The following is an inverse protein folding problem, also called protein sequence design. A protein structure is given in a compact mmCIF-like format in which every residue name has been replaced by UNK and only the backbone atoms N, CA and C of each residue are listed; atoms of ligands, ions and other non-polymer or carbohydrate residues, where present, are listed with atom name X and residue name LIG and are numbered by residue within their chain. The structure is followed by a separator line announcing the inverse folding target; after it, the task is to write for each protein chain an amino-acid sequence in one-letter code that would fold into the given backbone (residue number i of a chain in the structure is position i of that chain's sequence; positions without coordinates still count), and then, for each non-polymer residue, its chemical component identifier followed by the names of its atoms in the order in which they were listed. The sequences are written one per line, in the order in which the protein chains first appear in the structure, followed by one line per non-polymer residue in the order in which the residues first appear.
data_IF_941660236576
#
_entry.id   IF_941660236576
#
_cell.length_a   1.000
_cell.length_b   1.000
_cell.length_c   1.000
_cell.angle_alpha   90.00
_cell.angle_beta   90.00
_cell.angle_gamma   90.00
#
_symmetry.space_group_name_H-M   'P 1'
#
loop_
_entity.id
_entity.type
_entity.pdbx_description
1 polymer ?
#
# COMPACT_ATOMS: atom_id res chain seq x y z
N UNK A 1 41.11 -20.36 -1.85
CA UNK A 1 39.82 -19.44 -2.69
C UNK A 1 39.56 -18.19 -1.45
N UNK A 2 40.22 -17.29 -2.13
CA UNK A 2 40.10 -15.78 -1.00
C UNK A 2 38.56 -15.14 -1.15
N UNK A 3 37.95 -16.11 -0.05
CA UNK A 3 36.54 -15.16 0.50
C UNK A 3 37.05 -13.96 0.91
N UNK A 4 37.00 -13.11 -0.02
CA UNK A 4 36.39 -11.31 0.14
C UNK A 4 35.04 -11.01 0.31
N UNK A 5 34.64 -11.26 1.85
CA UNK A 5 33.61 -11.70 2.20
C UNK A 5 33.53 -10.19 2.47
N UNK A 6 32.68 -9.46 2.11
CA UNK A 6 32.30 -7.88 2.60
C UNK A 6 31.25 -7.60 3.94
N UNK A 7 31.59 -6.97 4.74
CA UNK A 7 30.83 -6.80 6.18
C UNK A 7 29.61 -6.33 5.61
N UNK A 8 29.50 -5.71 4.50
CA UNK A 8 28.44 -4.72 4.28
C UNK A 8 27.22 -6.23 3.83
N UNK A 9 28.04 -6.46 2.92
CA UNK A 9 27.50 -7.72 1.97
C UNK A 9 26.30 -8.60 3.22
N UNK A 10 27.40 -8.89 4.24
CA UNK A 10 26.23 -9.59 5.23
C UNK A 10 24.89 -8.86 6.55
N UNK A 11 25.70 -7.52 6.22
CA UNK A 11 24.48 -6.77 6.75
C UNK A 11 23.07 -6.34 6.08
N UNK A 12 23.87 -6.77 4.44
CA UNK A 12 22.60 -5.99 3.86
C UNK A 12 21.81 -7.45 2.60
N UNK A 13 22.12 -8.79 3.91
CA UNK A 13 21.39 -9.92 3.56
C UNK A 13 19.76 -9.47 3.87
N UNK A 14 18.99 -10.61 2.81
CA UNK A 14 17.43 -10.51 2.69
C UNK A 14 16.86 -11.17 4.06
N UNK A 15 15.71 -10.46 5.13
CA UNK A 15 15.37 -10.91 6.05
C UNK A 15 14.96 -12.08 6.02
N UNK A 16 14.58 -13.02 5.20
CA UNK A 16 14.53 -14.12 5.29
C UNK A 16 15.55 -15.10 5.86
N UNK A 17 16.74 -14.86 5.07
CA UNK A 17 18.50 -15.37 5.44
C UNK A 17 18.85 -15.10 7.26
N UNK A 18 18.46 -13.71 7.01
CA UNK A 18 18.86 -13.30 8.81
C UNK A 18 18.20 -13.99 9.97
N UNK A 19 16.68 -14.58 9.40
CA UNK A 19 15.69 -14.90 10.13
C UNK A 19 16.27 -16.51 10.21
N UNK A 20 17.20 -16.66 9.28
CA UNK A 20 17.22 -18.38 9.30
C UNK A 20 18.39 -18.42 9.77
N UNK A 21 19.69 -17.73 9.81
CA UNK A 21 20.53 -17.92 10.91
C UNK A 21 20.53 -17.45 11.89
N UNK A 22 19.75 -16.53 12.31
CA UNK A 22 19.59 -16.03 13.51
C UNK A 22 18.72 -17.16 14.19
N UNK A 23 18.04 -18.16 13.66
CA UNK A 23 16.88 -19.52 14.14
C UNK A 23 18.35 -20.32 14.45
N UNK A 24 19.32 -20.49 13.58
CA UNK A 24 20.17 -21.63 13.71
C UNK A 24 21.16 -21.57 15.05
N UNK A 25 21.33 -20.26 14.97
CA UNK A 25 22.53 -20.01 16.10
C UNK A 25 22.07 -19.45 17.45
N UNK A 26 20.30 -19.17 17.23
CA UNK A 26 19.23 -19.47 18.41
C UNK A 26 19.62 -20.33 19.12
N UNK A 27 19.09 -21.29 18.21
CA UNK A 27 18.86 -22.83 18.56
C UNK A 27 20.27 -23.68 18.80
N UNK A 28 21.38 -23.07 18.29
CA UNK A 28 22.62 -24.25 19.04
C UNK A 28 22.78 -23.32 20.62
N UNK A 29 22.24 -22.40 20.55
CA UNK A 29 22.57 -21.32 22.08
C UNK A 29 21.75 -22.06 23.16
N UNK A 30 20.12 -21.99 22.82
CA UNK A 30 19.50 -21.98 23.76
C UNK A 30 18.88 -23.71 23.61
N UNK A 31 19.51 -24.62 22.82
CA UNK A 31 19.53 -26.09 22.70
C UNK A 31 19.52 -26.76 24.39
N UNK A 32 19.19 -27.66 24.67
CA UNK A 32 19.32 -28.59 26.05
C UNK A 32 20.68 -29.00 25.60
N UNK A 33 22.13 -29.53 26.89
CA UNK A 33 22.45 -30.42 26.53
C UNK A 33 22.46 -31.67 25.87
N UNK A 34 20.99 -32.57 26.16
CA UNK A 34 20.83 -33.51 25.34
C UNK A 34 20.49 -33.95 23.88
N UNK A 35 20.17 -32.83 23.83
CA UNK A 35 19.87 -32.18 22.38
C UNK A 35 21.12 -31.81 21.48
N UNK A 36 22.53 -31.39 22.05
CA UNK A 36 23.33 -30.82 21.80
C UNK A 36 24.49 -31.91 21.38
N UNK A 37 24.03 -32.97 22.36
CA UNK A 37 24.95 -34.03 21.93
C UNK A 37 24.29 -34.88 21.40
N UNK A 38 23.18 -35.25 21.04
CA UNK A 38 22.29 -35.69 20.00
C UNK A 38 22.86 -35.75 18.43
N UNK A 39 23.33 -34.33 18.34
CA UNK A 39 23.67 -34.07 17.22
C UNK A 39 25.53 -34.19 17.22
N UNK A 40 25.80 -34.42 18.01
CA UNK A 40 27.32 -33.97 17.76
C UNK A 40 27.74 -32.50 18.10
N UNK A 41 27.29 -31.61 18.44
CA UNK A 41 27.56 -30.17 18.23
C UNK A 41 27.76 -29.52 20.11
N UNK A 42 28.18 -30.52 20.70
CA UNK A 42 28.58 -30.05 22.36
C UNK A 42 29.67 -29.61 22.45
N UNK A 43 30.90 -30.21 21.96
CA UNK A 43 31.85 -29.92 21.80
C UNK A 43 32.41 -28.67 20.92
N UNK A 44 31.79 -28.27 19.77
CA UNK A 44 31.81 -27.36 18.79
C UNK A 44 31.00 -26.17 19.35
N UNK A 45 30.37 -25.85 20.32
CA UNK A 45 29.45 -25.25 20.98
C UNK A 45 30.39 -24.80 22.31
N UNK A 46 31.09 -25.34 22.67
CA UNK A 46 32.32 -25.15 23.96
C UNK A 46 33.39 -24.12 23.56
N UNK A 47 33.68 -24.44 21.95
CA UNK A 47 35.14 -23.86 21.53
C UNK A 47 34.74 -22.57 20.60
N UNK A 48 33.04 -22.56 20.05
CA UNK A 48 32.75 -21.56 18.99
C UNK A 48 31.54 -20.50 19.75
N UNK A 49 31.09 -21.19 21.04
CA UNK A 49 29.98 -20.40 21.81
C UNK A 49 29.96 -18.82 21.93
N UNK A 50 30.89 -18.67 22.02
CA UNK A 50 30.81 -16.83 22.31
C UNK A 50 30.95 -15.88 20.25
N UNK A 51 31.48 -16.47 19.65
CA UNK A 51 31.42 -16.28 18.22
C UNK A 51 29.84 -16.12 17.89
N UNK A 52 29.52 -17.79 18.29
CA UNK A 52 27.70 -18.01 17.97
C UNK A 52 27.00 -16.73 18.43
N UNK A 53 27.48 -16.33 19.45
CA UNK A 53 26.43 -15.92 20.41
C UNK A 53 26.33 -14.38 19.45
N UNK A 54 27.60 -13.47 19.28
CA UNK A 54 27.80 -12.31 18.79
C UNK A 54 26.98 -12.35 17.61
N UNK A 55 27.35 -13.07 16.80
CA UNK A 55 26.82 -13.52 15.64
C UNK A 55 24.83 -13.60 15.89
N UNK A 56 24.61 -14.28 16.79
CA UNK A 56 23.17 -14.09 17.24
C UNK A 56 22.46 -12.45 17.55
N UNK A 57 23.44 -12.19 18.84
CA UNK A 57 23.03 -11.01 19.18
C UNK A 57 22.97 -9.65 18.19
N UNK A 58 23.84 -9.61 16.97
CA UNK A 58 23.38 -9.12 15.30
C UNK A 58 22.40 -9.39 14.72
N UNK A 59 22.34 -10.40 14.39
CA UNK A 59 20.79 -11.04 13.56
C UNK A 59 19.40 -10.49 14.36
N UNK A 60 19.12 -10.84 15.06
CA UNK A 60 18.44 -11.11 16.26
C UNK A 60 17.86 -9.48 16.09
N UNK A 61 18.63 -8.76 16.59
CA UNK A 61 18.83 -7.19 16.51
C UNK A 61 18.19 -6.64 15.36
N UNK A 62 18.62 -6.95 14.19
CA UNK A 62 18.36 -6.32 13.02
C UNK A 62 16.93 -7.05 13.01
N UNK A 63 16.30 -8.07 13.05
CA UNK A 63 14.87 -8.76 12.82
C UNK A 63 14.28 -8.08 13.83
N UNK A 64 14.66 -7.64 15.06
CA UNK A 64 13.44 -6.95 15.76
C UNK A 64 13.51 -5.48 15.90
N UNK A 65 14.43 -5.07 14.55
CA UNK A 65 14.09 -3.39 14.47
C UNK A 65 13.11 -3.46 13.26
N UNK A 66 13.54 -4.30 12.07
CA UNK A 66 12.95 -4.87 10.99
C UNK A 66 11.20 -4.96 10.80
N UNK A 67 11.14 -5.75 12.26
CA UNK A 67 9.68 -6.28 13.02
C UNK A 67 9.12 -4.81 13.46
N UNK A 68 9.86 -3.96 14.43
CA UNK A 68 9.08 -3.17 14.48
C UNK A 68 8.69 -1.85 13.47
N UNK A 69 9.62 -1.63 12.09
CA UNK A 69 9.07 -0.97 11.31
C UNK A 69 7.89 -1.04 10.35
N UNK A 70 7.63 -2.95 10.39
CA UNK A 70 6.70 -3.40 9.83
C UNK A 70 5.79 -3.02 10.34
N UNK A 71 5.69 -3.54 11.61
CA UNK A 71 4.17 -3.27 12.53
C UNK A 71 3.86 -1.71 12.18
N UNK A 72 4.50 -1.14 12.29
CA UNK A 72 4.37 0.48 12.64
C UNK A 72 3.77 0.94 11.44
N UNK A 73 4.39 0.42 10.01
CA UNK A 73 3.98 0.70 8.27
C UNK A 73 2.63 0.35 8.18
N UNK A 74 2.23 -0.74 8.92
CA UNK A 74 0.94 -1.79 9.00
C UNK A 74 -0.21 -0.99 9.48
N UNK A 75 0.59 -0.70 10.76
CA UNK A 75 -0.55 0.19 11.35
C UNK A 75 -1.11 1.67 10.76
N UNK A 76 -0.51 2.26 10.84
CA UNK A 76 -0.09 3.72 9.49
C UNK A 76 -0.99 3.42 8.63
N UNK A 77 -0.94 2.70 7.57
CA UNK A 77 -1.32 2.14 6.81
C UNK A 77 -2.72 2.03 7.10
N UNK A 78 -3.01 1.40 7.98
CA UNK A 78 -4.42 0.71 8.53
C UNK A 78 -5.72 2.23 9.24
N UNK A 79 -4.56 2.78 9.70
CA UNK A 79 -5.03 4.28 10.20
C UNK A 79 -4.83 5.05 9.20
N UNK A 80 -4.54 5.48 8.48
CA UNK A 80 -4.88 6.04 6.57
C UNK A 80 -5.85 5.72 6.11
N UNK A 81 -5.85 4.49 5.84
CA UNK A 81 -7.13 3.90 5.09
C UNK A 81 -8.52 4.14 5.78
N UNK A 82 -8.21 4.14 7.44
CA UNK A 82 -9.83 4.13 8.12
C UNK A 82 -10.33 5.68 8.31
N UNK A 83 -8.89 6.77 7.92
CA UNK A 83 -9.08 8.53 7.63
C UNK A 83 -9.83 8.45 6.72
N UNK A 84 -9.48 7.96 5.64
CA UNK A 84 -9.86 8.53 4.44
C UNK A 84 -11.36 8.01 4.24
N UNK A 85 -11.68 6.64 4.47
CA UNK A 85 -13.04 6.22 4.76
C UNK A 85 -13.90 7.09 5.47
N UNK A 86 -13.21 7.12 6.28
CA UNK A 86 -13.89 8.56 7.82
C UNK A 86 -14.52 9.51 7.00
N UNK A 87 -13.60 10.48 6.02
CA UNK A 87 -14.06 11.64 5.79
C UNK A 87 -14.31 11.44 4.65
N UNK A 88 -14.37 10.65 3.40
CA UNK A 88 -15.12 9.89 2.28
C UNK A 88 -16.49 11.26 1.94
N UNK A 89 -17.36 10.88 2.82
CA UNK A 89 -18.82 11.66 2.32
C UNK A 89 -18.35 12.99 2.43
N UNK A 90 -17.85 13.38 3.46
CA UNK A 90 -17.17 14.93 3.30
C UNK A 90 -16.91 15.91 1.98
N UNK A 91 -15.49 14.74 1.71
CA UNK A 91 -14.78 14.76 -0.01
C UNK A 91 -15.72 15.52 -1.12
N UNK A 92 -16.39 13.77 -0.54
CA UNK A 92 -17.36 14.22 -1.93
C UNK A 92 -18.98 15.78 -2.06
N UNK A 93 -19.17 15.78 -0.49
CA UNK A 93 -19.86 16.99 -0.18
C UNK A 93 -19.38 18.42 -0.60
N UNK A 94 -17.87 18.99 -0.38
CA UNK A 94 -17.30 19.61 -0.47
C UNK A 94 -16.38 19.80 -1.98
N UNK A 95 -17.22 18.93 -3.21
CA UNK A 95 -16.79 19.07 -4.60
C UNK A 95 -17.97 20.35 -4.98
N UNK A 96 -17.53 21.22 -6.26
CA UNK A 96 -18.58 21.90 -6.76
C UNK A 96 -19.48 21.17 -7.01
N UNK A 97 -20.61 22.46 -7.41
CA UNK A 97 -21.86 22.33 -8.34
C UNK A 97 -21.75 21.37 -9.86
N UNK A 98 -20.75 21.86 -10.34
CA UNK A 98 -20.57 21.02 -11.29
C UNK A 98 -19.43 20.34 -11.17
N UNK A 99 -18.58 19.64 -10.41
CA UNK A 99 -18.31 18.57 -10.19
C UNK A 99 -18.99 17.02 -9.92
N UNK A 100 -19.99 17.88 -9.00
CA UNK A 100 -20.71 16.85 -8.83
C UNK A 100 -21.73 16.46 -9.65
N UNK A 101 -21.98 17.01 -10.54
CA UNK A 101 -22.58 16.90 -11.88
C UNK A 101 -22.00 16.10 -12.64
N UNK A 102 -20.57 16.33 -12.56
CA UNK A 102 -20.22 15.08 -13.61
C UNK A 102 -19.74 13.77 -12.76
N UNK A 103 -19.60 13.89 -11.12
CA UNK A 103 -19.80 12.44 -10.33
C UNK A 103 -21.19 11.90 -10.81
N UNK A 104 -21.87 12.46 -10.37
CA UNK A 104 -23.28 11.71 -10.64
C UNK A 104 -23.74 11.27 -12.10
N UNK A 105 -23.27 12.18 -13.37
CA UNK A 105 -23.37 11.44 -14.60
C UNK A 105 -22.35 10.34 -14.93
N UNK A 106 -20.88 9.83 -14.13
CA UNK A 106 -20.87 8.98 -14.47
C UNK A 106 -21.05 7.80 -13.36
N UNK A 107 -21.95 8.19 -12.35
CA UNK A 107 -22.14 7.04 -11.16
C UNK A 107 -23.03 6.55 -12.09
N UNK A 108 -23.92 6.99 -12.99
CA UNK A 108 -25.68 6.56 -13.91
C UNK A 108 -25.49 5.56 -15.14
N UNK A 109 -23.54 5.56 -14.96
CA UNK A 109 -23.98 4.83 -16.19
C UNK A 109 -23.38 3.57 -15.47
N UNK A 110 -23.95 1.94 -16.23
CA UNK A 110 -23.40 0.57 -15.73
C UNK A 110 -22.27 0.54 -15.61
N UNK A 111 -21.13 0.96 -16.32
CA UNK A 111 -19.96 0.95 -16.10
C UNK A 111 -19.24 1.80 -15.52
N UNK A 112 -19.85 2.75 -14.62
CA UNK A 112 -19.34 3.99 -14.10
C UNK A 112 -18.12 4.71 -14.67
N UNK A 113 -18.39 4.59 -16.20
CA UNK A 113 -17.18 5.31 -17.21
C UNK A 113 -17.82 6.11 -17.86
N UNK A 114 -17.05 7.80 -18.10
CA UNK A 114 -17.72 8.40 -19.33
C UNK A 114 -16.74 9.09 -19.48
N UNK A 115 -16.34 9.79 -20.98
CA UNK A 115 -15.32 10.56 -21.90
C UNK A 115 -15.57 11.49 -21.41
N UNK A 116 -14.50 12.27 -20.51
CA UNK A 116 -14.30 13.20 -20.30
C UNK A 116 -13.12 14.05 -20.82
N UNK A 117 -13.40 15.90 -21.59
CA UNK A 117 -12.22 16.39 -21.69
C UNK A 117 -10.78 16.44 -20.47
N UNK A 118 -9.64 16.58 -21.42
CA UNK A 118 -8.81 16.54 -19.91
C UNK A 118 -8.17 17.62 -19.87
N UNK A 119 -8.59 18.63 -20.70
CA UNK A 119 -8.31 20.05 -20.45
C UNK A 119 -9.25 20.59 -19.71
N UNK A 120 -10.37 20.34 -19.37
CA UNK A 120 -11.38 20.47 -18.06
C UNK A 120 -10.81 20.37 -16.74
N UNK A 121 -10.51 21.66 -16.56
CA UNK A 121 -10.20 21.77 -15.03
C UNK A 121 -10.99 21.45 -13.67
N UNK A 122 -12.32 21.02 -13.96
CA UNK A 122 -12.96 20.35 -12.70
C UNK A 122 -12.38 18.88 -12.57
N UNK A 123 -12.40 18.29 -14.15
CA UNK A 123 -11.91 17.12 -14.70
C UNK A 123 -10.19 16.60 -13.72
N UNK A 124 -9.84 17.68 -14.31
CA UNK A 124 -8.25 17.21 -13.49
C UNK A 124 -8.48 17.55 -12.22
N UNK A 125 -8.92 18.37 -11.24
CA UNK A 125 -8.98 18.37 -9.49
C UNK A 125 -9.90 16.98 -9.61
N UNK A 126 -10.88 16.26 -10.08
CA UNK A 126 -11.23 15.27 -9.52
C UNK A 126 -10.27 14.25 -10.01
N UNK A 127 -9.84 14.26 -10.48
CA UNK A 127 -8.23 12.92 -10.88
C UNK A 127 -7.62 13.30 -9.69
N UNK A 128 -7.04 14.48 -9.43
CA UNK A 128 -6.21 14.99 -8.18
C UNK A 128 -6.58 14.28 -7.22
N UNK A 129 -7.71 14.59 -6.83
CA UNK A 129 -8.88 14.08 -5.79
C UNK A 129 -8.91 12.87 -5.17
N UNK A 130 -8.94 12.25 -6.39
CA UNK A 130 -8.61 10.36 -6.76
C UNK A 130 -10.46 10.00 -6.71
N UNK A 131 -11.25 11.03 -6.75
CA UNK A 131 -12.33 11.31 -7.04
C UNK A 131 -12.92 9.94 -8.48
N UNK A 132 -12.18 10.15 -9.60
CA UNK A 132 -12.37 10.10 -10.68
C UNK A 132 -10.53 9.34 -11.25
N UNK A 133 -10.53 8.22 -12.50
CA UNK A 133 -9.21 7.90 -12.79
C UNK A 133 -9.63 7.20 -14.40
N UNK A 134 -8.21 7.75 -14.83
CA UNK A 134 -8.31 6.89 -16.73
C UNK A 134 -8.04 5.49 -16.33
N UNK A 135 -9.26 5.13 -17.60
CA UNK A 135 -9.07 4.27 -17.69
C UNK A 135 -8.22 3.47 -18.51
N UNK A 136 -7.51 4.22 -19.41
CA UNK A 136 -6.52 4.04 -20.20
C UNK A 136 -5.44 5.35 -20.55
N UNK A 137 -4.25 4.92 -20.67
CA UNK A 137 -2.82 5.96 -20.37
C UNK A 137 -3.25 6.86 -22.05
N UNK A 138 -3.66 6.17 -23.26
CA UNK A 138 -3.69 6.17 -24.73
C UNK A 138 -5.11 6.23 -25.42
N UNK A 139 -5.58 6.99 -26.29
CA UNK A 139 -6.72 7.29 -26.67
C UNK A 139 -6.26 7.57 -28.71
N UNK A 140 -7.05 7.22 -29.58
CA UNK A 140 -6.65 7.58 -30.67
C UNK A 140 -7.80 8.66 -30.59
N UNK A 141 -7.81 9.96 -31.60
CA UNK A 141 -9.22 10.85 -30.89
C UNK A 141 -8.58 11.62 -32.26
N UNK A 142 -9.72 12.19 -33.30
CA UNK A 142 -9.54 12.78 -34.86
C UNK A 142 -9.70 13.98 -34.20
N UNK A 143 -10.05 14.56 -32.82
CA UNK A 143 -10.20 15.79 -32.26
C UNK A 143 -9.20 16.05 -31.04
N UNK A 144 -7.56 16.66 -32.05
CA UNK A 144 -6.85 17.15 -31.20
C UNK A 144 -7.09 18.47 -30.26
N UNK A 145 -8.03 19.46 -30.48
CA UNK A 145 -8.54 20.44 -29.82
C UNK A 145 -9.73 20.09 -28.79
N UNK A 146 -10.34 19.26 -28.37
CA UNK A 146 -10.79 18.30 -27.50
C UNK A 146 -10.87 16.88 -27.05
N UNK A 147 -9.45 16.62 -26.67
CA UNK A 147 -9.16 15.01 -26.69
C UNK A 147 -10.20 14.61 -25.32
N UNK A 148 -10.66 13.95 -25.51
CA UNK A 148 -11.91 13.20 -24.45
C UNK A 148 -11.49 12.20 -24.32
N UNK A 149 -10.72 11.17 -22.92
CA UNK A 149 -10.51 10.19 -22.14
C UNK A 149 -11.46 9.83 -21.45
N UNK A 150 -12.09 8.06 -20.97
CA UNK A 150 -12.55 7.45 -20.41
C UNK A 150 -11.76 7.75 -19.32
N UNK A 151 -12.90 8.09 -18.49
CA UNK A 151 -12.72 8.81 -16.53
C UNK A 151 -13.80 7.49 -16.35
N UNK A 152 -13.13 6.59 -14.81
CA UNK A 152 -14.05 5.74 -14.01
C UNK A 152 -14.35 5.88 -12.98
N UNK A 153 -15.42 6.08 -12.37
CA UNK A 153 -15.21 6.72 -10.80
C UNK A 153 -14.28 5.66 -10.01
N UNK A 154 -13.73 5.80 -9.05
CA UNK A 154 -13.08 5.49 -8.34
C UNK A 154 -14.11 4.48 -7.04
N UNK A 155 -13.51 3.10 -7.05
CA UNK A 155 -14.41 2.04 -6.28
C UNK A 155 -14.85 3.10 -4.89
N UNK A 156 -14.16 3.68 -4.30
CA UNK A 156 -14.29 4.44 -2.98
C UNK A 156 -15.25 5.25 -2.93
N UNK A 157 -15.48 5.90 -4.40
CA UNK A 157 -16.65 6.81 -4.19
C UNK A 157 -17.70 6.07 -4.56
N UNK A 158 -17.90 4.83 -5.89
CA UNK A 158 -19.26 4.21 -5.81
C UNK A 158 -19.58 3.94 -3.92
N UNK A 159 -19.16 2.94 -3.71
CA UNK A 159 -19.36 2.63 -2.14
C UNK A 159 -19.39 3.60 -1.51
N UNK A 160 -19.17 4.98 -1.22
CA UNK A 160 -19.86 6.35 -0.33
C UNK A 160 -21.06 6.71 -1.07
N UNK A 161 -21.11 6.84 -2.24
CA UNK A 161 -22.83 7.47 -2.81
C UNK A 161 -23.85 6.15 -2.30
N UNK A 162 -23.30 4.80 -3.07
CA UNK A 162 -24.45 3.77 -2.68
C UNK A 162 -25.18 3.64 -1.07
N UNK A 163 -24.05 3.76 -0.38
CA UNK A 163 -24.24 3.45 1.13
C UNK A 163 -24.15 4.88 1.33
N UNK A 164 -25.08 5.86 0.85
CA UNK A 164 -25.46 7.14 1.49
C UNK A 164 -26.27 7.64 0.34
N UNK A 165 -27.70 7.60 0.83
CA UNK A 165 -29.01 8.11 0.08
C UNK A 165 -29.12 9.62 -0.01
N UNK A 166 -28.80 10.27 1.05
CA UNK A 166 -28.75 12.15 1.20
C UNK A 166 -27.55 12.51 0.25
N UNK A 167 -26.16 11.81 0.28
CA UNK A 167 -25.15 12.59 -0.61
C UNK A 167 -25.71 11.76 -2.15
N UNK A 168 -26.49 11.05 -2.64
CA UNK A 168 -26.75 10.66 -3.69
C UNK A 168 -27.75 11.52 -4.40
N UNK A 169 -28.96 12.27 -3.40
CA UNK A 169 -29.91 13.15 -3.95
C UNK A 169 -28.70 14.37 -3.69
N UNK A 170 -27.66 14.81 -3.18
CA UNK A 170 -27.52 16.05 -3.33
C UNK A 170 -26.69 16.15 -4.34
N UNK A 171 -26.02 14.76 -5.12
CA UNK A 171 -25.21 15.06 -6.46
C UNK A 171 -26.31 15.04 -7.02
N UNK A 172 -27.47 14.72 -7.09
CA UNK A 172 -28.29 14.23 -8.10
C UNK A 172 -29.24 16.18 -8.47
N UNK A 173 -28.88 16.34 -7.52
CA UNK A 173 -29.69 17.97 -7.56
C UNK A 173 -28.99 18.77 -8.01
N UNK A 174 -27.57 18.58 -7.79
CA UNK A 174 -26.49 19.44 -8.24
C UNK A 174 -26.62 18.96 -9.96
N UNK A 175 -26.66 17.79 -10.26
CA UNK A 175 -26.80 17.40 -11.80
C UNK A 175 -28.06 18.25 -12.88
N UNK A 176 -29.18 18.73 -12.40
CA UNK A 176 -30.21 19.44 -12.81
C UNK A 176 -30.14 20.58 -13.15
N UNK A 177 -28.66 20.83 -13.00
CA UNK A 177 -28.22 22.13 -13.06
C UNK A 177 -27.61 22.42 -14.51
N UNK A 178 -26.80 21.08 -14.73
CA UNK A 178 -26.35 21.27 -16.01
C UNK A 178 -27.12 20.20 -17.39
N UNK A 179 -27.89 19.65 -16.90
CA UNK A 179 -28.83 18.56 -17.78
C UNK A 179 -30.04 18.57 -17.45
#
# INVERSE_FOLDING_TARGET
MNFNVSIKDILTLPVNIMAALSLASGFLLLASDDLLNKFFLREFLIDYGYIIGLVFIVFISILIITLIINISKFIEAKRNQNKFYKNAPKRIRSLTNFQKAIVYGIYKEDNHTAPLPITDGAVVELEQKFVIGKTTNQIITDNLNDPKFPYLLQPWVVEVISNNTELEEDLRASAQKYF
#
